data_IF_273495540059
#
_entry.id   IF_273495540059
#
_cell.length_a   1.000
_cell.length_b   1.000
_cell.length_c   1.000
_cell.angle_alpha   90.00
_cell.angle_beta   90.00
_cell.angle_gamma   90.00
#
_symmetry.space_group_name_H-M   'P 1'
#
loop_
_entity.id
_entity.type
_entity.pdbx_description
1 polymer ?
#
# COMPACT_ATOMS: atom_id res chain seq x y z
N UNK A 1 -9.72 4.94 11.90
CA UNK A 1 -9.56 3.23 11.09
C UNK A 1 -8.90 2.53 11.93
N UNK A 2 -7.24 3.32 11.47
CA UNK A 2 -6.39 1.66 12.19
C UNK A 2 -6.65 0.97 13.54
N UNK A 3 -7.05 1.88 14.03
CA UNK A 3 -7.05 1.05 16.04
C UNK A 3 -8.13 0.59 15.86
N UNK A 4 -9.63 0.51 15.24
CA UNK A 4 -11.00 -0.34 15.08
C UNK A 4 -9.81 -1.60 14.35
N UNK A 5 -9.47 -1.80 13.64
CA UNK A 5 -8.78 -2.47 12.56
C UNK A 5 -7.38 -3.51 14.00
N UNK A 6 -6.72 -2.77 14.61
CA UNK A 6 -5.61 -2.97 15.58
C UNK A 6 -6.78 -4.30 16.66
N UNK A 7 -7.93 -4.08 16.72
CA UNK A 7 -8.41 -5.32 17.48
C UNK A 7 -8.72 -6.63 17.35
N UNK A 8 -8.33 -6.65 15.52
CA UNK A 8 -8.65 -8.09 15.14
C UNK A 8 -6.96 -8.49 15.08
N UNK A 9 -5.80 -8.05 15.00
CA UNK A 9 -4.45 -8.53 14.38
C UNK A 9 -3.68 -9.64 15.63
N UNK A 10 -4.73 -9.79 17.07
CA UNK A 10 -3.81 -10.57 18.08
C UNK A 10 -2.08 -10.04 18.21
N UNK A 11 -1.54 -11.42 17.97
CA UNK A 11 -0.29 -11.39 18.54
C UNK A 11 0.90 -10.89 17.11
N UNK A 12 -0.09 -10.61 16.22
CA UNK A 12 0.89 -10.90 14.75
C UNK A 12 1.50 -9.57 14.87
N UNK A 13 2.60 -9.76 13.98
CA UNK A 13 3.50 -8.76 13.44
C UNK A 13 2.53 -7.84 12.37
N UNK A 14 2.04 -6.38 12.69
CA UNK A 14 1.30 -6.18 11.75
C UNK A 14 1.56 -4.92 11.15
N UNK A 15 1.26 -4.56 10.41
CA UNK A 15 0.94 -3.11 9.36
C UNK A 15 0.28 -2.74 8.80
N UNK A 16 -0.77 -1.51 9.17
CA UNK A 16 -2.00 -0.79 7.82
C UNK A 16 -1.73 -0.19 6.92
N UNK A 17 -1.85 -0.15 6.07
CA UNK A 17 -0.88 0.99 4.84
C UNK A 17 -2.99 1.53 3.77
N UNK A 18 -3.12 2.55 4.73
CA UNK A 18 -4.37 3.31 4.07
C UNK A 18 -3.60 4.00 2.78
N UNK A 19 -4.03 3.38 1.90
CA UNK A 19 -3.90 3.87 0.33
C UNK A 19 -4.94 4.94 0.25
N UNK A 20 -5.63 5.53 0.68
CA UNK A 20 -7.84 6.22 -0.25
C UNK A 20 -7.49 7.68 -0.47
N UNK A 21 -5.81 8.14 -0.31
CA UNK A 21 -5.17 9.09 -1.24
C UNK A 21 -4.71 9.38 -2.14
N UNK A 22 -4.09 7.72 -2.29
CA UNK A 22 -3.37 7.67 -3.26
C UNK A 22 -3.77 6.53 -4.69
N UNK A 23 -4.80 6.40 -4.24
CA UNK A 23 -5.42 5.39 -5.14
C UNK A 23 -5.50 5.64 -7.18
N UNK A 24 -5.77 7.22 -7.09
CA UNK A 24 -5.99 7.84 -8.29
C UNK A 24 -5.54 9.08 -8.20
N UNK A 25 -4.99 9.42 -9.36
CA UNK A 25 -4.03 10.43 -9.73
C UNK A 25 -4.74 11.00 -11.03
N UNK A 26 -5.22 12.85 -10.55
CA UNK A 26 -6.18 13.53 -12.08
C UNK A 26 -5.34 14.01 -12.63
N UNK A 27 -3.81 14.04 -12.54
CA UNK A 27 -2.99 14.98 -13.55
C UNK A 27 -1.41 13.82 -14.14
N UNK A 28 -1.53 13.27 -15.30
CA UNK A 28 -0.44 12.46 -15.41
C UNK A 28 1.14 13.19 -15.07
N UNK A 29 2.50 12.43 -14.91
CA UNK A 29 3.29 12.52 -14.47
C UNK A 29 4.16 11.81 -15.49
N UNK A 30 5.47 12.11 -15.36
CA UNK A 30 6.60 11.56 -16.57
C UNK A 30 6.55 9.49 -16.24
N UNK A 31 6.15 9.24 -15.49
CA UNK A 31 5.90 7.85 -14.87
C UNK A 31 4.29 7.10 -14.90
N UNK A 32 3.41 8.40 -14.45
CA UNK A 32 2.03 7.27 -15.05
C UNK A 32 0.89 8.69 -15.30
N UNK A 33 0.26 7.76 -16.03
CA UNK A 33 -0.84 8.36 -16.68
C UNK A 33 -2.06 8.98 -15.68
N UNK A 34 -3.11 9.69 -16.19
CA UNK A 34 -4.27 10.13 -15.04
C UNK A 34 -4.90 8.73 -14.71
N UNK A 35 -5.30 8.34 -13.55
CA UNK A 35 -6.18 7.07 -13.55
C UNK A 35 -5.83 6.42 -12.11
N UNK A 36 -6.39 5.12 -11.84
CA UNK A 36 -5.77 4.54 -11.07
C UNK A 36 -4.27 4.27 -10.90
N UNK A 37 -3.47 4.53 -9.61
CA UNK A 37 -2.19 4.11 -9.61
C UNK A 37 -1.42 3.08 -9.41
N UNK A 38 -1.89 1.84 -8.94
CA UNK A 38 -1.61 0.88 -8.10
C UNK A 38 -0.71 0.74 -7.22
N UNK A 39 -0.72 2.10 -6.55
CA UNK A 39 0.26 2.55 -4.89
C UNK A 39 0.83 1.35 -4.60
N UNK A 40 1.61 1.94 -3.95
CA UNK A 40 2.15 0.17 -3.21
C UNK A 40 2.64 -1.01 -3.68
N UNK A 41 2.14 -1.87 -5.06
CA UNK A 41 2.96 -2.91 -5.51
C UNK A 41 4.08 -2.90 -5.46
N UNK A 42 4.19 -1.81 -6.30
CA UNK A 42 5.94 -2.25 -6.17
C UNK A 42 6.66 -2.69 -4.84
N UNK A 43 6.51 -1.56 -4.00
CA UNK A 43 7.04 -1.69 -2.76
C UNK A 43 6.56 -2.73 -1.85
N UNK A 44 4.97 -3.40 -2.29
CA UNK A 44 4.97 -4.97 -1.54
C UNK A 44 5.91 -5.97 -1.87
N UNK A 45 5.79 -5.96 -3.47
CA UNK A 45 6.68 -6.80 -4.21
C UNK A 45 8.30 -7.27 -3.82
N UNK A 46 8.46 -5.55 -3.68
CA UNK A 46 10.17 -5.60 -3.20
C UNK A 46 10.31 -5.99 -1.78
N UNK A 47 9.62 -5.62 -0.57
CA UNK A 47 8.98 -6.29 0.53
C UNK A 47 9.24 -7.58 0.57
N UNK A 48 8.44 -8.28 -0.36
CA UNK A 48 8.48 -10.01 -0.49
C UNK A 48 9.28 -10.25 -1.17
N UNK A 49 10.21 -9.99 -1.66
CA UNK A 49 11.43 -10.40 -2.21
C UNK A 49 12.56 -10.44 -1.32
N UNK A 50 12.51 -9.55 -0.55
CA UNK A 50 13.82 -8.72 0.59
C UNK A 50 13.75 -10.01 1.71
N UNK A 51 12.51 -10.54 1.81
CA UNK A 51 11.60 -11.30 3.28
C UNK A 51 12.18 -12.94 2.55
N UNK A 52 12.22 -13.70 1.23
CA UNK A 52 12.77 -14.38 0.86
C UNK A 52 14.33 -14.57 0.68
N UNK A 53 14.54 -13.71 0.46
CA UNK A 53 16.37 -13.92 0.65
C UNK A 53 16.57 -14.25 2.13
#
# INVERSE_FOLDING_TARGET
>A
AAKILENFVGDAKWAHLDIAGMDFVDNPKPYQEKGATGFAVRTLVELAARLAE
#
